data_IF_154941264165
#
_entry.id   IF_154941264165
#
_cell.length_a   1.000
_cell.length_b   1.000
_cell.length_c   1.000
_cell.angle_alpha   90.00
_cell.angle_beta   90.00
_cell.angle_gamma   90.00
#
_symmetry.space_group_name_H-M   'P 1'
#
loop_
_entity.id
_entity.type
_entity.pdbx_description
1 polymer ?
#
# COMPACT_ATOMS: atom_id res chain seq x y z
N UNK A 1 5.70 -26.59 43.09
CA UNK A 1 5.38 -25.87 41.82
C UNK A 1 6.96 -25.82 41.20
N UNK A 2 6.77 -26.16 39.65
CA UNK A 2 7.72 -26.42 38.51
C UNK A 2 8.59 -24.91 38.85
N UNK A 3 9.76 -25.60 39.21
CA UNK A 3 10.74 -24.17 39.03
C UNK A 3 11.23 -24.02 37.45
N UNK A 4 10.44 -22.51 37.52
CA UNK A 4 10.87 -21.41 35.83
C UNK A 4 11.85 -21.37 35.66
N UNK A 5 12.72 -21.80 34.98
CA UNK A 5 14.74 -21.99 35.05
C UNK A 5 13.84 -20.78 33.40
N UNK A 6 14.95 -19.99 33.69
CA UNK A 6 16.21 -19.09 32.66
C UNK A 6 15.67 -19.59 31.19
N UNK A 7 16.14 -21.05 31.16
CA UNK A 7 16.30 -22.15 29.86
C UNK A 7 14.98 -22.47 29.29
N UNK A 8 13.78 -22.53 30.66
CA UNK A 8 12.52 -22.71 29.68
C UNK A 8 11.64 -21.34 29.02
N UNK A 9 12.01 -20.70 29.92
CA UNK A 9 11.54 -18.96 29.32
C UNK A 9 12.26 -18.43 27.43
N UNK A 10 13.48 -19.19 27.50
CA UNK A 10 14.34 -18.94 26.42
C UNK A 10 13.72 -20.23 25.05
N UNK A 11 13.43 -20.57 26.06
CA UNK A 11 12.66 -21.68 24.54
C UNK A 11 11.39 -21.39 24.10
N UNK A 12 10.77 -20.98 25.68
CA UNK A 12 9.55 -20.89 24.78
C UNK A 12 9.32 -19.41 24.17
N UNK A 13 10.23 -18.24 24.26
CA UNK A 13 10.74 -17.20 23.46
C UNK A 13 10.86 -17.82 22.07
N UNK A 14 12.04 -18.33 21.75
CA UNK A 14 12.39 -19.10 20.36
C UNK A 14 11.24 -19.26 19.62
N UNK A 15 10.26 -20.29 20.05
CA UNK A 15 8.97 -20.71 19.54
C UNK A 15 7.91 -19.96 19.70
N UNK A 16 7.73 -19.07 20.05
CA UNK A 16 6.94 -18.13 20.03
C UNK A 16 6.94 -16.47 19.79
N UNK A 17 8.23 -15.72 19.76
CA UNK A 17 8.97 -14.88 19.89
C UNK A 17 7.71 -13.51 20.60
N UNK A 18 7.19 -14.20 21.88
CA UNK A 18 6.39 -13.17 22.61
C UNK A 18 7.84 -12.67 23.65
N UNK A 19 7.46 -11.64 24.03
CA UNK A 19 8.44 -10.94 24.89
C UNK A 19 8.35 -11.58 26.66
N UNK A 20 9.76 -11.62 26.82
CA UNK A 20 10.06 -12.57 28.04
C UNK A 20 9.25 -12.37 29.20
N UNK A 21 8.81 -11.12 29.20
CA UNK A 21 8.05 -11.09 30.65
C UNK A 21 6.53 -11.94 30.61
N UNK A 22 6.27 -12.20 29.32
CA UNK A 22 5.06 -12.89 29.11
C UNK A 22 4.93 -14.25 28.63
N UNK A 23 6.26 -15.03 28.27
CA UNK A 23 6.61 -16.19 28.27
C UNK A 23 6.89 -16.50 29.68
N UNK A 24 7.56 -16.05 30.74
CA UNK A 24 7.69 -16.00 32.05
C UNK A 24 6.30 -16.66 32.68
N UNK A 25 5.26 -15.59 32.77
CA UNK A 25 4.32 -15.14 33.25
C UNK A 25 3.28 -16.64 32.46
N UNK A 26 3.16 -16.69 31.62
CA UNK A 26 2.49 -18.36 30.64
C UNK A 26 3.21 -19.58 31.50
N UNK A 27 4.57 -19.72 31.21
CA UNK A 27 4.91 -20.87 32.30
C UNK A 27 4.92 -20.85 33.60
N UNK A 28 4.62 -19.71 34.13
CA UNK A 28 4.38 -20.04 35.44
C UNK A 28 2.57 -20.38 35.73
N UNK A 29 1.67 -20.03 35.04
CA UNK A 29 0.06 -20.16 35.36
C UNK A 29 0.51 -21.89 34.40
N UNK A 30 1.37 -22.38 33.63
CA UNK A 30 1.52 -23.71 33.11
C UNK A 30 1.67 -24.44 33.80
N UNK A 31 2.21 -23.69 34.70
CA UNK A 31 3.09 -25.04 36.02
C UNK A 31 4.44 -25.62 35.13
N UNK A 32 5.14 -24.60 34.37
CA UNK A 32 6.42 -25.54 33.43
C UNK A 32 5.80 -26.04 32.30
N UNK A 33 4.54 -26.36 31.70
CA UNK A 33 4.30 -27.47 30.70
C UNK A 33 4.39 -25.95 29.28
N UNK A 34 5.32 -26.49 28.70
CA UNK A 34 5.96 -25.82 27.54
C UNK A 34 4.77 -25.65 26.31
N UNK A 35 3.89 -26.16 26.07
CA UNK A 35 2.40 -26.58 25.13
C UNK A 35 1.42 -25.83 26.24
N UNK A 36 1.39 -25.92 26.95
CA UNK A 36 0.27 -25.24 27.71
C UNK A 36 0.47 -23.58 27.76
N UNK A 37 1.96 -23.29 28.27
CA UNK A 37 2.07 -21.97 28.13
C UNK A 37 2.05 -21.43 26.72
N UNK A 38 2.86 -21.98 25.79
CA UNK A 38 2.11 -21.78 24.15
C UNK A 38 0.80 -21.53 24.27
N UNK A 39 0.00 -22.31 24.42
CA UNK A 39 -1.28 -22.15 24.15
C UNK A 39 -2.22 -20.70 25.13
N UNK A 40 -1.72 -20.76 26.29
CA UNK A 40 -1.81 -19.61 26.90
C UNK A 40 -1.63 -18.03 26.26
N UNK A 41 -0.08 -17.84 25.99
CA UNK A 41 0.16 -17.13 25.06
C UNK A 41 -1.03 -17.05 23.79
N UNK A 42 -0.97 -17.90 23.42
CA UNK A 42 -1.94 -17.26 21.91
C UNK A 42 -3.18 -16.89 22.26
N UNK A 43 -3.71 -16.92 23.11
CA UNK A 43 -4.85 -16.43 23.97
C UNK A 43 -4.45 -15.05 24.50
N UNK A 44 -3.59 -14.96 25.24
CA UNK A 44 -3.26 -13.49 25.55
C UNK A 44 -3.09 -12.66 24.82
N UNK A 45 -2.03 -12.95 23.11
CA UNK A 45 -1.65 -12.01 22.17
C UNK A 45 -3.33 -11.97 21.31
N UNK A 46 -3.83 -12.98 21.34
CA UNK A 46 -5.25 -12.50 20.55
C UNK A 46 -5.92 -11.37 21.46
N UNK A 47 -5.68 -11.09 22.93
CA UNK A 47 -6.68 -10.78 23.85
C UNK A 47 -6.25 -8.99 23.18
N UNK A 48 -5.21 -9.15 23.69
CA UNK A 48 -4.22 -7.78 22.83
C UNK A 48 -4.68 -7.34 21.72
N UNK A 49 -4.68 -7.89 20.86
CA UNK A 49 -5.13 -7.65 19.00
C UNK A 49 -5.93 -6.96 19.19
N UNK A 50 -7.42 -7.96 19.63
CA UNK A 50 -8.55 -7.31 20.07
C UNK A 50 -8.83 -5.84 20.67
N UNK A 51 -8.11 -5.79 21.49
CA UNK A 51 -8.08 -4.64 22.55
C UNK A 51 -7.51 -3.86 21.90
N UNK A 52 -6.29 -3.37 20.66
CA UNK A 52 -5.33 -3.03 19.93
C UNK A 52 -6.38 -2.08 18.40
N UNK A 53 -7.55 -3.10 17.80
CA UNK A 53 -8.24 -3.35 16.83
C UNK A 53 -9.11 -1.50 16.87
N UNK A 54 -9.64 -1.10 17.89
CA UNK A 54 -9.97 0.38 17.62
C UNK A 54 -9.56 1.41 17.92
N UNK A 55 -7.92 0.95 17.78
CA UNK A 55 -6.72 2.29 18.12
C UNK A 55 -6.58 2.78 16.19
N UNK A 56 -6.82 3.83 15.96
CA UNK A 56 -6.29 4.51 14.73
C UNK A 56 -4.94 4.22 14.29
N UNK A 57 -4.78 3.80 13.26
CA UNK A 57 -3.74 3.28 12.54
C UNK A 57 -3.37 4.48 11.51
N UNK A 58 -2.78 5.85 11.92
CA UNK A 58 -2.04 6.87 11.24
C UNK A 58 -1.42 6.58 10.28
N UNK A 59 -0.51 5.60 10.45
CA UNK A 59 1.12 5.58 9.96
C UNK A 59 0.84 4.10 9.26
N UNK A 60 2.03 3.79 8.80
CA UNK A 60 1.94 2.73 7.69
C UNK A 60 3.30 2.52 7.07
N UNK A 61 3.09 1.12 6.14
CA UNK A 61 4.29 0.87 5.28
C UNK A 61 3.51 0.70 4.29
N UNK A 62 3.64 1.14 2.71
CA UNK A 62 3.11 0.35 1.71
C UNK A 62 4.62 -0.67 1.19
N UNK A 63 3.80 -1.66 1.08
CA UNK A 63 4.48 -3.28 0.30
C UNK A 63 4.29 -3.16 -1.23
N UNK A 64 5.17 -3.72 -1.68
CA UNK A 64 5.15 -3.88 -3.31
C UNK A 64 5.83 -5.31 -3.99
N UNK A 65 5.57 -6.01 -4.66
CA UNK A 65 6.09 -7.11 -5.32
C UNK A 65 5.83 -7.24 -6.85
N UNK A 66 7.10 -7.76 -7.34
CA UNK A 66 6.83 -7.58 -9.25
C UNK A 66 7.57 -9.20 -9.16
N UNK A 67 7.14 -10.18 -9.72
CA UNK A 67 7.42 -11.30 -10.20
C UNK A 67 8.67 -10.97 -10.68
N UNK A 68 9.45 -11.74 -11.11
CA UNK A 68 10.70 -12.07 -11.90
C UNK A 68 10.81 -11.76 -13.27
N UNK A 69 9.51 -12.00 -14.13
CA UNK A 69 9.07 -11.87 -15.25
C UNK A 69 8.64 -11.25 -15.43
N UNK A 70 8.31 -9.84 -14.40
CA UNK A 70 7.87 -8.90 -14.47
C UNK A 70 6.40 -8.97 -14.91
N UNK A 71 5.29 -9.85 -15.17
CA UNK A 71 4.37 -10.40 -15.17
C UNK A 71 3.16 -9.81 -14.20
N UNK A 72 3.46 -10.07 -13.19
CA UNK A 72 2.23 -9.82 -11.89
C UNK A 72 3.38 -9.12 -10.96
N UNK A 73 2.37 -8.33 -10.61
CA UNK A 73 3.18 -7.47 -9.25
C UNK A 73 1.34 -6.99 -8.39
N UNK A 74 1.84 -6.65 -7.22
CA UNK A 74 1.23 -6.40 -6.21
C UNK A 74 1.37 -5.16 -5.39
N UNK A 75 1.11 -4.21 -4.94
CA UNK A 75 0.57 -3.37 -4.13
C UNK A 75 -0.04 -3.33 -2.61
N UNK A 76 0.21 -3.07 -2.02
CA UNK A 76 -0.37 -3.45 -0.37
C UNK A 76 -0.21 -1.83 0.47
N UNK A 77 -1.35 -1.91 1.13
CA UNK A 77 -1.49 -0.47 1.98
C UNK A 77 -1.51 -1.27 3.42
N UNK A 78 -0.55 -1.46 3.99
CA UNK A 78 -0.50 -1.78 5.88
C UNK A 78 -0.10 -0.81 7.07
N UNK A 79 -1.53 -0.25 7.54
CA UNK A 79 -1.43 0.60 9.07
C UNK A 79 -0.84 0.01 10.07
N UNK A 80 -0.06 1.00 10.69
CA UNK A 80 0.22 0.46 12.03
C UNK A 80 0.24 2.26 12.93
N UNK A 81 0.51 2.08 14.04
CA UNK A 81 -0.46 3.47 15.06
C UNK A 81 1.31 4.73 14.69
N UNK A 82 2.05 3.93 14.55
CA UNK A 82 3.66 4.59 14.83
C UNK A 82 4.08 5.03 14.32
N UNK A 83 5.26 5.88 13.45
CA UNK A 83 6.63 5.53 12.18
C UNK A 83 7.53 4.75 12.83
N UNK A 84 7.69 4.47 13.88
CA UNK A 84 8.83 3.37 14.51
C UNK A 84 8.62 2.37 14.41
N UNK A 85 7.00 1.54 14.46
CA UNK A 85 7.10 0.09 13.57
C UNK A 85 6.41 0.11 12.49
N UNK A 86 6.42 1.20 11.29
CA UNK A 86 6.59 0.86 10.08
C UNK A 86 8.13 1.10 9.82
N UNK A 87 9.13 1.11 10.36
CA UNK A 87 10.37 0.78 10.10
C UNK A 87 10.96 -0.03 11.22
N UNK A 88 9.75 -0.92 11.73
CA UNK A 88 10.59 -2.63 12.46
C UNK A 88 10.59 -3.57 11.31
N UNK A 89 11.74 -3.87 11.50
CA UNK A 89 12.17 -5.35 10.98
C UNK A 89 10.86 -6.43 10.26
N UNK A 90 10.06 -6.73 11.41
CA UNK A 90 9.15 -7.86 11.23
C UNK A 90 8.40 -7.41 11.10
N UNK A 91 7.44 -6.21 10.85
CA UNK A 91 6.66 -5.44 10.56
C UNK A 91 7.15 -5.75 8.81
N UNK A 92 7.94 -4.35 8.05
CA UNK A 92 8.78 -4.55 7.57
C UNK A 92 8.53 -6.15 6.28
N UNK A 93 8.98 -6.86 7.02
CA UNK A 93 9.28 -8.46 6.29
C UNK A 93 7.91 -8.84 6.20
N UNK A 94 6.48 -8.81 7.19
CA UNK A 94 5.85 -8.93 7.43
C UNK A 94 4.49 -8.25 6.05
N UNK A 95 4.90 -7.15 5.63
CA UNK A 95 4.43 -6.27 4.72
C UNK A 95 5.00 -6.47 3.02
N UNK A 96 6.09 -6.93 3.36
CA UNK A 96 6.41 -7.29 1.92
C UNK A 96 6.15 -8.58 1.80
N UNK A 97 6.15 -9.68 2.41
CA UNK A 97 5.47 -11.11 2.33
C UNK A 97 4.15 -10.98 1.78
N UNK A 98 3.36 -9.77 2.42
CA UNK A 98 2.12 -9.81 1.66
C UNK A 98 2.26 -9.43 0.43
N UNK A 99 2.64 -8.57 0.30
CA UNK A 99 2.88 -7.62 -1.63
C UNK A 99 3.40 -9.33 -2.03
N UNK A 100 4.08 -10.09 -1.76
CA UNK A 100 4.32 -11.63 -2.49
C UNK A 100 2.95 -11.93 -3.08
N UNK A 101 2.48 -12.35 -1.50
CA UNK A 101 1.46 -13.32 -1.67
C UNK A 101 0.36 -12.63 -2.58
N UNK A 102 -0.37 -11.36 -2.21
CA UNK A 102 -0.81 -10.78 -3.23
C UNK A 102 -0.56 -10.98 -4.69
N UNK A 103 0.03 -11.48 -5.10
CA UNK A 103 0.87 -11.02 -6.38
C UNK A 103 0.78 -12.50 -7.45
N UNK A 104 1.08 -13.29 -6.44
CA UNK A 104 0.98 -15.28 -6.54
C UNK A 104 -0.20 -15.19 -6.21
N UNK A 105 -0.86 -15.63 -4.77
CA UNK A 105 -1.96 -16.13 -4.88
C UNK A 105 -3.50 -15.45 -5.48
N UNK A 106 -3.00 -14.22 -5.59
CA UNK A 106 -4.50 -13.43 -6.08
C UNK A 106 -5.89 -13.60 -5.40
N UNK A 107 -5.98 -13.15 -3.87
CA UNK A 107 -6.69 -13.39 -2.92
C UNK A 107 -7.80 -12.42 -3.61
N UNK A 108 -9.03 -12.51 -3.55
CA UNK A 108 -10.31 -11.59 -3.55
C UNK A 108 -10.30 -10.64 -3.16
N UNK A 109 -9.93 -10.56 -1.65
CA UNK A 109 -9.79 -9.94 -1.09
C UNK A 109 -9.02 -9.52 0.38
N UNK A 110 -9.08 -8.88 1.24
CA UNK A 110 -8.63 -8.48 2.51
C UNK A 110 -8.95 -10.30 3.30
N UNK A 111 -10.44 -10.04 3.28
CA UNK A 111 -10.85 -11.52 4.40
C UNK A 111 -9.95 -12.70 3.39
N UNK A 112 -9.98 -12.45 2.30
CA UNK A 112 -9.39 -13.89 1.79
C UNK A 112 -7.64 -14.20 1.64
N UNK A 113 -6.92 -13.28 1.60
CA UNK A 113 -5.82 -12.66 2.09
C UNK A 113 -5.19 -12.87 3.35
N UNK A 114 -6.07 -12.75 4.75
CA UNK A 114 -5.63 -12.58 5.97
C UNK A 114 -6.06 -14.43 5.80
N UNK A 115 -7.03 -15.15 5.46
CA UNK A 115 -7.06 -16.64 5.63
C UNK A 115 -5.86 -17.35 4.88
N UNK A 116 -5.17 -16.71 4.05
CA UNK A 116 -4.22 -17.98 3.66
C UNK A 116 -2.94 -18.30 4.54
N UNK A 117 -2.30 -19.36 4.29
CA UNK A 117 -1.46 -19.88 5.29
C UNK A 117 -0.25 -18.99 5.11
N UNK A 118 0.14 -19.35 6.11
CA UNK A 118 1.47 -18.50 6.61
C UNK A 118 1.89 -18.83 7.78
N UNK A 119 3.42 -19.40 7.13
CA UNK A 119 3.89 -20.94 8.77
C UNK A 119 3.65 -21.61 8.87
N UNK A 120 3.73 -21.64 10.31
CA UNK A 120 2.15 -23.05 10.93
C UNK A 120 1.20 -22.42 11.29
N UNK A 121 0.19 -20.82 10.57
CA UNK A 121 -0.57 -20.42 11.13
C UNK A 121 -1.12 -20.03 9.69
N UNK A 122 -2.14 -18.69 9.94
CA UNK A 122 -2.69 -18.09 8.56
C UNK A 122 -1.66 -16.70 9.24
N UNK A 123 -2.03 -15.81 7.82
CA UNK A 123 -1.70 -14.21 8.11
C UNK A 123 -2.23 -13.52 8.69
N UNK A 124 -3.70 -13.82 9.57
CA UNK A 124 -4.30 -13.05 10.60
C UNK A 124 -4.30 -13.70 11.80
N UNK A 125 -3.43 -15.09 12.13
CA UNK A 125 -3.14 -15.48 13.09
C UNK A 125 -1.27 -14.71 13.41
N UNK A 126 -0.65 -14.50 12.10
CA UNK A 126 0.68 -13.99 12.07
C UNK A 126 0.72 -12.43 12.94
N UNK A 127 -0.41 -11.68 11.76
CA UNK A 127 -1.01 -10.26 12.55
C UNK A 127 -1.29 -10.01 13.96
N UNK A 128 -2.09 -11.15 14.40
CA UNK A 128 -2.31 -10.68 16.07
C UNK A 128 -1.34 -11.45 16.61
N UNK A 129 -0.45 -12.25 16.08
CA UNK A 129 1.18 -12.34 17.25
C UNK A 129 1.78 -10.94 17.10
N UNK A 130 2.02 -10.66 15.85
CA UNK A 130 2.29 -9.61 15.65
C UNK A 130 2.14 -8.08 16.70
N UNK A 131 1.06 -7.91 16.47
CA UNK A 131 0.48 -7.09 17.48
C UNK A 131 0.61 -6.77 19.00
N UNK A 132 0.46 -8.45 19.34
CA UNK A 132 0.72 -9.07 20.38
C UNK A 132 2.29 -9.03 21.00
N UNK A 133 3.25 -8.63 20.39
CA UNK A 133 4.53 -8.80 20.04
C UNK A 133 4.64 -7.31 20.49
N UNK A 134 4.55 -6.25 19.46
CA UNK A 134 4.58 -5.00 19.36
C UNK A 134 4.02 -3.86 19.95
N UNK A 135 2.62 -4.33 20.42
CA UNK A 135 1.87 -3.67 21.16
C UNK A 135 1.04 -2.59 20.49
N UNK A 136 1.17 -2.31 19.06
CA UNK A 136 0.45 -1.66 18.17
C UNK A 136 -0.87 -2.03 17.63
N UNK A 137 -1.68 -1.71 16.98
CA UNK A 137 -2.72 -2.09 16.28
C UNK A 137 -1.90 -2.00 14.70
N UNK A 138 -2.45 -3.24 14.43
CA UNK A 138 -2.14 -3.26 12.86
C UNK A 138 -2.79 -3.79 11.99
N UNK A 139 -3.74 -3.16 10.43
CA UNK A 139 -4.24 -3.26 9.69
C UNK A 139 -3.80 -3.81 8.50
N UNK A 140 -4.21 -4.63 7.50
CA UNK A 140 -4.18 -4.62 6.38
C UNK A 140 -5.55 -4.12 5.32
N UNK A 141 -4.85 -2.48 4.95
CA UNK A 141 -6.10 -1.89 4.64
C UNK A 141 -6.31 -2.20 3.20
N UNK A 142 -5.40 -2.16 2.20
CA UNK A 142 -6.08 -2.54 0.52
C UNK A 142 -5.28 -2.93 -0.08
N UNK A 143 -5.60 -3.36 -1.29
CA UNK A 143 -4.09 -4.15 -1.83
C UNK A 143 -4.95 -4.09 -3.53
N UNK A 144 -4.35 -3.75 -4.47
CA UNK A 144 -4.21 -3.93 -5.77
C UNK A 144 -3.55 -5.09 -6.39
N UNK A 145 -3.76 -6.03 -7.49
CA UNK A 145 -2.83 -6.95 -8.08
C UNK A 145 -3.11 -6.35 -9.48
N UNK A 146 -2.20 -6.81 -10.24
CA UNK A 146 -1.93 -6.88 -12.17
C UNK A 146 -1.41 -7.70 -12.36
N UNK A 147 -1.99 -8.53 -13.38
CA UNK A 147 -1.31 -9.83 -14.27
C UNK A 147 -1.15 -9.55 -15.82
N UNK A 148 -0.42 -9.00 -16.67
CA UNK A 148 -0.32 -9.03 -17.99
C UNK A 148 0.93 -9.76 -18.56
N UNK A 149 0.35 -9.68 -20.06
CA UNK A 149 1.16 -10.07 -20.92
C UNK A 149 2.60 -8.93 -21.31
N UNK A 150 1.90 -7.63 -20.55
CA UNK A 150 3.40 -6.79 -20.87
C UNK A 150 4.06 -6.46 -19.60
N UNK A 151 4.52 -5.27 -19.54
CA UNK A 151 5.92 -5.23 -18.35
C UNK A 151 5.20 -4.79 -17.03
N UNK A 152 5.96 -4.72 -16.20
CA UNK A 152 5.65 -4.00 -15.10
C UNK A 152 6.77 -2.88 -14.35
N UNK A 153 6.53 -2.20 -14.41
CA UNK A 153 7.21 -1.50 -13.48
C UNK A 153 6.75 -0.92 -11.95
N UNK A 154 7.83 -0.35 -11.11
CA UNK A 154 7.39 0.11 -9.30
C UNK A 154 8.01 1.32 -8.91
N UNK A 155 7.00 2.08 -8.16
CA UNK A 155 8.14 3.14 -7.96
C UNK A 155 7.35 3.48 -6.09
N UNK A 156 8.69 3.03 -5.02
CA UNK A 156 7.94 3.50 -3.73
C UNK A 156 8.77 4.58 -3.11
N UNK A 157 7.69 5.65 -3.07
CA UNK A 157 8.55 6.86 -2.12
C UNK A 157 8.71 6.85 -0.32
N UNK A 158 9.64 6.39 0.28
CA UNK A 158 9.21 7.14 1.48
C UNK A 158 8.42 5.88 2.27
N UNK A 159 8.73 4.86 1.61
CA UNK A 159 7.24 3.89 2.15
C UNK A 159 5.75 4.05 2.02
N UNK A 160 5.78 4.96 2.00
CA UNK A 160 3.86 5.92 2.01
C UNK A 160 3.55 6.07 0.65
N UNK A 161 4.13 5.80 -0.57
CA UNK A 161 3.84 6.32 -2.10
C UNK A 161 3.90 4.68 -2.77
N UNK A 162 3.17 4.64 -3.02
CA UNK A 162 3.81 3.38 -4.07
C UNK A 162 3.00 3.36 -5.20
N UNK A 163 3.79 3.09 -6.52
CA UNK A 163 2.92 2.82 -7.82
C UNK A 163 3.57 1.66 -8.64
N UNK A 164 2.72 1.09 -9.30
CA UNK A 164 2.73 -0.45 -9.90
C UNK A 164 1.62 0.29 -10.83
N UNK A 165 2.80 0.48 -12.23
CA UNK A 165 2.45 0.83 -13.65
C UNK A 165 2.68 -0.46 -14.54
N UNK A 166 1.63 -0.80 -15.55
CA UNK A 166 1.80 -1.77 -16.71
C UNK A 166 2.66 -0.73 -17.46
N UNK A 167 3.53 -1.40 -18.69
CA UNK A 167 3.42 -0.32 -19.38
C UNK A 167 4.49 -1.35 -21.12
N UNK A 168 4.81 -0.70 -21.83
CA UNK A 168 5.31 -1.50 -23.12
C UNK A 168 6.69 -0.69 -23.63
N UNK A 169 7.93 -1.26 -23.91
CA UNK A 169 8.69 -0.53 -24.22
C UNK A 169 9.94 -0.69 -23.43
N UNK A 170 10.92 -0.03 -23.21
CA UNK A 170 12.26 0.22 -22.43
C UNK A 170 11.86 -0.02 -20.93
N UNK A 171 12.35 -0.65 -20.30
CA UNK A 171 12.36 -1.02 -18.71
C UNK A 171 12.47 0.58 -18.15
N UNK A 172 13.48 1.76 -18.19
CA UNK A 172 13.70 3.02 -18.10
C UNK A 172 12.47 3.76 -18.13
N UNK A 173 11.48 3.58 -19.26
CA UNK A 173 10.62 3.95 -19.22
C UNK A 173 9.65 3.86 -18.48
N UNK A 174 9.49 3.13 -18.14
CA UNK A 174 8.17 2.16 -16.82
C UNK A 174 8.80 2.89 -15.68
N UNK A 175 9.89 2.69 -15.34
CA UNK A 175 10.55 3.25 -13.88
C UNK A 175 10.14 4.71 -13.70
N UNK A 176 10.30 5.62 -14.95
CA UNK A 176 10.40 6.70 -14.81
C UNK A 176 9.02 7.33 -14.79
N UNK A 177 8.23 6.60 -15.66
CA UNK A 177 6.61 6.48 -15.43
C UNK A 177 6.09 6.31 -14.04
N UNK A 178 6.37 5.14 -13.33
CA UNK A 178 6.28 5.04 -12.28
C UNK A 178 6.55 6.30 -11.03
N UNK A 179 7.89 6.64 -11.38
CA UNK A 179 7.87 7.89 -10.52
C UNK A 179 7.34 8.99 -10.96
N UNK A 180 6.93 9.50 -12.19
CA UNK A 180 5.99 10.73 -12.36
C UNK A 180 5.05 10.26 -11.36
N UNK A 181 4.43 9.11 -11.96
CA UNK A 181 2.86 9.10 -11.51
C UNK A 181 2.83 9.49 -9.64
N UNK A 182 3.42 8.70 -9.42
CA UNK A 182 4.14 9.39 -7.78
C UNK A 182 4.17 10.76 -7.13
N UNK A 183 5.13 11.63 -8.09
CA UNK A 183 5.19 12.54 -7.59
C UNK A 183 3.62 13.55 -8.15
N UNK A 184 3.09 13.65 -9.54
CA UNK A 184 2.12 14.08 -10.28
C UNK A 184 0.64 13.95 -9.64
N UNK A 185 0.47 12.50 -9.67
CA UNK A 185 -1.05 11.61 -8.89
C UNK A 185 -1.89 11.97 -9.77
N UNK A 186 -1.83 11.41 -10.99
CA UNK A 186 -2.88 11.39 -12.05
C UNK A 186 -4.12 10.84 -12.00
N UNK A 187 -5.29 11.55 -11.95
CA UNK A 187 -6.73 11.35 -11.42
C UNK A 187 -6.80 9.85 -12.44
N UNK A 188 -6.32 9.95 -13.89
CA UNK A 188 -6.73 9.02 -15.13
C UNK A 188 -5.59 8.53 -15.89
N UNK A 189 -5.13 8.10 -16.86
CA UNK A 189 -4.82 7.85 -18.19
C UNK A 189 -4.69 8.95 -19.29
N UNK A 190 -6.33 9.17 -19.12
CA UNK A 190 -6.71 10.64 -20.49
C UNK A 190 -7.94 10.52 -19.93
N UNK A 191 -8.18 12.10 -20.65
CA UNK A 191 -9.54 12.71 -20.27
C UNK A 191 -11.08 11.57 -19.96
N UNK A 192 -11.34 10.83 -20.99
CA UNK A 192 -12.46 9.79 -20.84
C UNK A 192 -12.47 8.75 -19.70
N UNK A 193 -11.16 8.62 -18.70
CA UNK A 193 -11.31 8.10 -17.60
C UNK A 193 -11.48 8.90 -16.73
N UNK A 194 -11.30 10.34 -16.40
CA UNK A 194 -11.60 11.38 -15.76
C UNK A 194 -13.10 11.20 -14.77
N UNK A 195 -13.55 10.98 -13.52
CA UNK A 195 -15.12 10.97 -12.90
C UNK A 195 -15.33 12.02 -13.64
N UNK A 196 -16.29 11.95 -14.34
CA UNK A 196 -18.12 13.18 -15.09
C UNK A 196 -17.93 14.34 -13.43
N UNK A 197 -18.64 13.55 -12.22
CA UNK A 197 -18.58 14.37 -10.97
C UNK A 197 -17.36 15.39 -10.98
N UNK A 198 -16.01 15.10 -10.94
CA UNK A 198 -14.91 15.71 -11.10
C UNK A 198 -15.08 17.12 -11.77
N UNK A 199 -15.18 16.72 -13.27
CA UNK A 199 -15.41 17.80 -14.00
C UNK A 199 -16.54 18.44 -13.89
N UNK A 200 -17.37 17.95 -13.80
CA UNK A 200 -18.63 19.19 -13.48
C UNK A 200 -18.61 19.93 -12.69
N UNK A 201 -17.81 19.61 -11.12
CA UNK A 201 -17.11 20.12 -10.10
C UNK A 201 -16.65 21.52 -10.20
N UNK A 202 -15.04 21.20 -11.73
CA UNK A 202 -14.18 22.02 -11.92
C UNK A 202 -15.21 23.38 -13.07
N UNK A 203 -15.90 22.57 -13.45
CA UNK A 203 -16.61 23.51 -14.45
C UNK A 203 -17.65 24.49 -13.86
N UNK A 204 -18.15 24.02 -12.84
CA UNK A 204 -19.25 24.70 -11.51
C UNK A 204 -18.30 26.32 -11.19
N UNK A 205 -17.23 25.70 -10.45
CA UNK A 205 -15.86 26.77 -10.06
C UNK A 205 -15.77 27.56 -11.21
N UNK A 206 -15.38 26.92 -11.85
CA UNK A 206 -14.95 28.12 -13.35
C UNK A 206 -16.16 29.14 -13.86
N UNK A 207 -17.26 28.75 -13.48
CA UNK A 207 -18.97 29.03 -14.07
C UNK A 207 -18.46 30.51 -12.99
N UNK A 208 -18.48 29.93 -12.01
CA UNK A 208 -18.66 31.17 -10.72
C UNK A 208 -17.55 32.11 -10.77
N UNK A 209 -16.43 31.59 -10.82
CA UNK A 209 -15.36 32.67 -11.52
C UNK A 209 -15.43 33.80 -12.36
N UNK A 210 -16.20 33.01 -13.53
CA UNK A 210 -16.18 33.79 -14.60
C UNK A 210 -17.62 34.56 -14.39
N UNK A 211 -18.48 34.32 -13.97
CA UNK A 211 -19.53 35.05 -13.45
C UNK A 211 -19.11 36.33 -12.95
N UNK A 212 -18.57 36.68 -11.94
CA UNK A 212 -17.76 37.62 -11.50
C UNK A 212 -17.12 38.72 -11.68
N UNK A 213 -16.55 37.76 -13.12
CA UNK A 213 -15.36 39.00 -13.98
C UNK A 213 -15.97 39.88 -14.93
N UNK A 214 -17.28 40.43 -14.90
CA UNK A 214 -18.13 41.33 -15.34
C UNK A 214 -18.14 40.94 -17.11
N UNK A 215 -17.41 39.79 -17.52
CA UNK A 215 -16.80 39.69 -18.99
C UNK A 215 -18.16 39.39 -19.71
N UNK A 216 -18.56 39.83 -21.36
CA UNK A 216 -20.00 39.40 -22.21
C UNK A 216 -19.88 37.71 -21.84
N UNK A 217 -21.23 37.18 -22.29
CA UNK A 217 -21.36 35.63 -22.30
C UNK A 217 -20.28 34.64 -23.18
N UNK A 218 -19.86 35.22 -24.07
CA UNK A 218 -19.37 34.47 -25.10
C UNK A 218 -17.72 34.23 -24.40
N UNK A 219 -17.62 35.54 -23.78
CA UNK A 219 -15.80 35.27 -23.21
C UNK A 219 -15.91 34.54 -22.17
N UNK A 220 -17.19 34.34 -21.26
CA UNK A 220 -17.06 33.87 -19.91
C UNK A 220 -17.30 32.32 -20.22
N UNK A 221 -18.16 32.15 -21.52
CA UNK A 221 -18.42 30.49 -22.08
C UNK A 221 -16.39 30.17 -22.37
N UNK A 222 -15.83 30.78 -23.19
CA UNK A 222 -14.35 30.13 -23.27
C UNK A 222 -13.79 30.09 -22.11
N UNK A 223 -13.76 31.35 -21.34
CA UNK A 223 -12.96 30.94 -19.76
C UNK A 223 -12.99 29.32 -19.47
N UNK A 224 -14.65 29.25 -18.85
CA UNK A 224 -15.29 28.27 -18.34
C UNK A 224 -14.26 26.81 -18.80
N UNK A 225 -14.68 26.68 -20.34
CA UNK A 225 -14.03 25.68 -21.43
C UNK A 225 -12.37 25.59 -21.35
N UNK A 226 -11.88 26.68 -21.25
CA UNK A 226 -10.44 26.73 -21.41
C UNK A 226 -9.75 26.14 -19.01
N UNK A 227 -10.77 26.72 -18.83
CA UNK A 227 -10.77 26.05 -17.15
C UNK A 227 -10.41 24.43 -17.13
N UNK A 228 -11.71 24.27 -17.90
CA UNK A 228 -11.69 22.45 -18.10
C UNK A 228 -11.06 21.61 -18.74
N UNK A 229 -10.54 22.54 -19.64
CA UNK A 229 -9.29 22.29 -20.46
C UNK A 229 -8.01 21.99 -20.00
N UNK A 230 -7.53 22.77 -19.02
CA UNK A 230 -6.62 23.43 -18.28
C UNK A 230 -6.36 22.04 -17.48
N UNK A 231 -8.14 21.62 -16.63
CA UNK A 231 -8.14 20.73 -15.06
C UNK A 231 -7.48 19.40 -15.78
N UNK A 232 -7.99 18.95 -17.28
CA UNK A 232 -8.26 17.56 -17.90
C UNK A 232 -6.59 17.43 -18.33
N UNK A 233 -5.55 18.63 -18.84
CA UNK A 233 -4.50 18.83 -18.45
C UNK A 233 -3.56 18.17 -17.43
N UNK A 234 -3.81 18.78 -16.34
CA UNK A 234 -3.41 18.40 -14.84
C UNK A 234 -3.46 16.94 -14.58
N UNK A 235 -4.75 16.71 -14.88
CA UNK A 235 -4.98 15.45 -14.03
C UNK A 235 -4.75 14.10 -14.59
N UNK A 236 -4.88 14.41 -15.71
CA UNK A 236 -4.40 13.04 -17.05
C UNK A 236 -2.84 12.98 -17.26
N UNK A 237 -2.37 11.34 -16.99
CA UNK A 237 -0.98 11.09 -17.06
C UNK A 237 -0.31 11.68 -18.39
N UNK A 238 -1.23 11.08 -19.73
CA UNK A 238 -0.56 11.47 -21.06
C UNK A 238 -0.64 13.08 -21.70
N UNK A 239 -1.44 13.55 -20.38
CA UNK A 239 -0.90 15.30 -20.76
C UNK A 239 -0.38 15.85 -19.91
N UNK A 240 -0.16 14.74 -19.09
CA UNK A 240 0.91 16.03 -17.92
C UNK A 240 2.12 16.37 -18.47
N UNK A 241 2.59 17.47 -17.74
CA UNK A 241 4.58 17.86 -18.79
C UNK A 241 5.57 16.80 -17.71
N UNK A 242 6.35 16.02 -18.39
CA UNK A 242 7.10 14.60 -17.98
C UNK A 242 7.85 15.28 -16.61
N UNK A 243 7.84 15.06 -15.11
CA UNK A 243 8.71 15.36 -14.07
C UNK A 243 10.23 15.43 -14.25
N UNK A 244 11.37 14.94 -15.52
CA UNK A 244 12.22 14.80 -16.20
C UNK A 244 12.55 15.92 -16.91
N UNK A 245 11.83 16.33 -17.96
CA UNK A 245 11.58 17.00 -19.00
C UNK A 245 10.13 17.80 -19.46
N UNK A 246 9.90 18.80 -18.63
CA UNK A 246 9.34 19.37 -18.69
C UNK A 246 8.63 19.95 -20.21
N UNK A 247 9.16 19.79 -20.93
CA UNK A 247 8.84 20.33 -22.38
C UNK A 247 8.34 19.61 -23.24
N UNK A 248 7.92 18.05 -22.74
CA UNK A 248 7.53 17.17 -23.11
C UNK A 248 6.64 16.40 -22.70
N UNK A 249 5.81 16.30 -22.87
CA UNK A 249 4.35 15.53 -22.23
C UNK A 249 4.47 13.77 -22.40
N UNK A 250 4.29 13.00 -21.34
CA UNK A 250 4.34 11.83 -20.92
C UNK A 250 3.70 11.35 -22.23
N UNK A 251 2.68 11.81 -23.15
CA UNK A 251 2.26 11.06 -24.20
C UNK A 251 3.08 11.42 -25.54
N UNK A 252 4.18 12.35 -25.92
CA UNK A 252 5.22 12.43 -26.55
C UNK A 252 6.06 11.83 -26.41
N UNK A 253 7.13 11.68 -25.11
CA UNK A 253 7.96 10.60 -24.92
C UNK A 253 8.22 8.91 -25.33
N UNK A 254 6.66 8.49 -25.15
CA UNK A 254 5.80 7.33 -25.61
C UNK A 254 5.87 7.13 -27.64
N UNK A 255 5.63 8.09 -27.70
CA UNK A 255 5.62 8.58 -29.58
C UNK A 255 7.07 8.75 -30.46
N UNK A 256 7.97 9.21 -29.48
CA UNK A 256 9.23 9.56 -30.24
C UNK A 256 10.15 8.58 -30.43
N UNK A 257 10.11 7.49 -28.96
CA UNK A 257 10.62 6.52 -29.37
C UNK A 257 10.32 5.50 -29.94
N UNK A 258 9.05 4.79 -30.68
CA UNK A 258 8.40 4.44 -31.74
C UNK A 258 8.20 4.79 -33.03
N UNK A 259 9.74 6.04 -33.39
CA UNK A 259 9.56 6.82 -34.58
C UNK A 259 11.28 6.58 -35.27
N UNK A 260 11.76 5.79 -34.27
CA UNK A 260 13.31 5.72 -34.11
C UNK A 260 13.67 4.22 -34.93
N UNK A 261 12.24 3.37 -34.89
CA UNK A 261 12.90 1.87 -34.78
C UNK A 261 12.36 1.78 -36.18
#
# INVERSE_FOLDING_TARGET
MAEITAALVKELREKTDAPMMECKKALTEAEGDLARAEEILRVKLGNKASKAAARVTAEGLIGLFISADAKKGAVIEVNCETDFVAKNDDFVGFVNKLAELVATQNPADVAALSALPYGEGTIESTRTTLIGKIGENISIRRFERIETPNALASYVHGGKIGVLVEYAGAEEVGKDLAMHIAATKPKALNADGVNPADIAAERSVAEQKAAESGKPADIVAKMVDGSVAKFLKEVTLLSQPFVKDDKHTVCLLYTSDAADE
#
